data_IF_157986660261
#
_entry.id   IF_157986660261
#
_cell.length_a   1.000
_cell.length_b   1.000
_cell.length_c   1.000
_cell.angle_alpha   90.00
_cell.angle_beta   90.00
_cell.angle_gamma   90.00
#
_symmetry.space_group_name_H-M   'P 1'
#
loop_
_entity.id
_entity.type
_entity.pdbx_description
1 polymer ?
#
# COMPACT_ATOMS: atom_id res chain seq x y z
N UNK A 1 -8.74 -13.41 12.06
CA UNK A 1 -8.63 -14.27 10.82
C UNK A 1 -8.26 -15.77 10.66
N UNK A 2 -8.18 -16.44 11.44
CA UNK A 2 -7.91 -17.80 11.91
C UNK A 2 -9.44 -18.17 12.02
N UNK A 3 -10.68 -17.05 12.26
CA UNK A 3 -11.99 -17.53 12.70
C UNK A 3 -12.67 -17.48 11.00
N UNK A 4 -11.89 -16.78 10.49
CA UNK A 4 -12.27 -16.94 9.03
C UNK A 4 -13.23 -17.93 8.26
N UNK A 5 -14.30 -17.93 7.38
CA UNK A 5 -14.79 -19.17 7.34
C UNK A 5 -14.17 -19.80 5.68
N UNK A 6 -13.71 -18.46 4.95
CA UNK A 6 -12.90 -18.68 3.54
C UNK A 6 -11.62 -19.10 4.22
N UNK A 7 -10.59 -19.36 5.11
CA UNK A 7 -9.43 -19.92 5.84
C UNK A 7 -10.06 -20.87 6.25
N UNK A 8 -10.50 -21.34 7.04
CA UNK A 8 -11.09 -22.25 7.77
C UNK A 8 -11.61 -23.54 6.87
N UNK A 9 -12.25 -22.87 5.55
CA UNK A 9 -12.60 -23.47 4.50
C UNK A 9 -11.44 -24.62 3.33
N UNK A 10 -10.20 -23.38 3.47
CA UNK A 10 -8.83 -24.07 2.82
C UNK A 10 -9.23 -23.27 1.37
N UNK A 11 -9.97 -22.36 0.88
CA UNK A 11 -10.12 -21.68 -0.11
C UNK A 11 -9.09 -20.81 -0.70
N UNK A 12 -8.22 -20.54 0.45
CA UNK A 12 -7.36 -19.32 0.67
C UNK A 12 -5.81 -20.48 0.49
N UNK A 13 -5.98 -21.11 -0.45
CA UNK A 13 -4.65 -22.28 -0.19
C UNK A 13 -3.26 -21.86 -1.01
N UNK A 14 -2.88 -20.45 -0.95
CA UNK A 14 -1.59 -19.57 -1.04
C UNK A 14 -1.65 -18.20 -0.12
N UNK A 15 -2.85 -17.74 0.68
CA UNK A 15 -2.45 -16.89 1.13
C UNK A 15 -1.87 -17.19 2.11
N UNK A 16 -0.50 -16.08 2.05
CA UNK A 16 0.29 -15.79 2.97
C UNK A 16 -0.09 -14.23 3.88
N UNK A 17 -0.98 -15.03 5.24
CA UNK A 17 -0.64 -13.13 5.16
C UNK A 17 0.44 -12.91 6.01
N UNK A 18 0.55 -11.55 5.80
CA UNK A 18 1.63 -10.26 5.97
C UNK A 18 1.58 -9.49 6.97
N UNK A 19 2.08 -9.25 7.87
CA UNK A 19 1.51 -8.08 8.96
C UNK A 19 2.88 -6.77 8.66
N UNK A 20 2.37 -5.69 8.44
CA UNK A 20 3.62 -4.99 8.52
C UNK A 20 4.41 -4.45 10.13
N UNK A 21 5.42 -4.35 9.95
CA UNK A 21 6.51 -3.99 10.96
C UNK A 21 6.00 -2.82 11.46
N UNK A 22 5.45 -1.61 10.31
CA UNK A 22 5.63 -0.32 10.08
C UNK A 22 4.79 0.06 10.01
N UNK A 23 3.18 1.09 10.41
CA UNK A 23 2.58 0.98 9.73
C UNK A 23 1.93 2.88 9.81
N UNK A 24 1.70 3.25 8.52
CA UNK A 24 1.46 4.85 8.48
C UNK A 24 -0.08 4.70 7.98
N UNK A 25 -0.36 5.12 9.36
CA UNK A 25 -1.93 4.83 10.00
C UNK A 25 -3.01 6.08 8.71
N UNK A 26 -4.15 5.83 8.31
CA UNK A 26 -5.08 6.97 7.33
C UNK A 26 -5.29 8.33 8.82
N UNK A 27 -5.34 9.06 7.87
CA UNK A 27 -5.43 10.55 8.71
C UNK A 27 -6.78 10.78 8.51
N UNK A 28 -8.20 10.17 7.61
CA UNK A 28 -9.31 10.51 7.72
C UNK A 28 -10.35 8.93 7.35
N UNK A 29 -11.33 8.65 8.47
CA UNK A 29 -11.74 7.63 7.54
C UNK A 29 -12.27 7.20 6.00
N UNK A 30 -11.45 6.35 5.51
CA UNK A 30 -12.05 6.44 4.17
C UNK A 30 -13.55 5.97 3.92
N UNK A 31 -14.55 7.00 2.98
CA UNK A 31 -15.48 6.95 3.02
C UNK A 31 -16.18 5.86 2.31
N UNK A 32 -17.40 4.99 2.71
CA UNK A 32 -17.88 3.68 2.26
C UNK A 32 -18.26 4.28 0.85
N UNK A 33 -17.64 3.50 -0.05
CA UNK A 33 -18.39 3.92 -1.59
C UNK A 33 -18.85 2.43 -1.79
N UNK A 34 -20.00 2.31 -2.66
CA UNK A 34 -20.83 1.10 -2.92
C UNK A 34 -20.52 1.35 -4.80
N UNK A 35 -20.46 2.02 -5.03
CA UNK A 35 -20.01 1.88 -6.92
C UNK A 35 -19.03 1.87 -7.70
N UNK A 36 -18.35 1.38 -7.08
CA UNK A 36 -17.17 0.80 -7.66
C UNK A 36 -16.15 2.43 -8.14
N UNK A 37 -16.71 3.42 -7.97
CA UNK A 37 -16.30 4.63 -8.76
C UNK A 37 -14.52 4.85 -8.25
N UNK A 38 -14.85 4.56 -6.97
CA UNK A 38 -13.32 4.52 -6.04
C UNK A 38 -11.74 3.95 -6.69
N UNK A 39 -11.32 3.94 -7.94
CA UNK A 39 -10.46 3.57 -8.21
C UNK A 39 -8.74 4.65 -7.47
N UNK A 40 -8.33 3.75 -6.87
CA UNK A 40 -6.79 3.75 -6.21
C UNK A 40 -5.62 2.79 -7.05
N UNK A 41 -4.66 3.29 -6.54
CA UNK A 41 -3.53 2.22 -7.02
C UNK A 41 -2.55 1.92 -5.69
N UNK A 42 -2.45 0.45 -6.14
CA UNK A 42 -1.29 -0.25 -4.51
C UNK A 42 0.11 0.01 -5.40
N UNK A 43 1.12 0.20 -4.42
CA UNK A 43 2.22 0.64 -4.78
C UNK A 43 2.59 -0.59 -3.84
N UNK A 44 3.52 -1.34 -4.28
CA UNK A 44 4.24 -2.72 -3.70
C UNK A 44 5.92 -2.26 -3.97
N UNK A 45 6.86 -2.38 -3.29
CA UNK A 45 8.24 -2.42 -3.59
C UNK A 45 9.49 -2.57 -2.79
N UNK A 46 10.10 -3.05 -3.06
CA UNK A 46 11.62 -3.12 -2.10
C UNK A 46 11.66 -1.63 -1.84
N UNK A 47 12.11 -1.25 -0.07
CA UNK A 47 12.89 -0.11 -0.29
C UNK A 47 14.83 -0.33 -0.13
N UNK A 48 15.49 0.62 -0.43
CA UNK A 48 16.85 0.95 -0.80
C UNK A 48 17.53 1.34 1.33
N UNK A 49 16.55 2.21 1.64
CA UNK A 49 16.70 2.92 2.74
C UNK A 49 15.74 2.80 3.68
N UNK A 50 15.40 1.52 4.16
CA UNK A 50 14.23 1.68 5.19
C UNK A 50 13.64 2.57 6.24
N UNK A 51 14.89 3.36 6.86
CA UNK A 51 14.68 4.31 7.79
C UNK A 51 14.09 5.92 6.77
N UNK A 52 14.64 6.18 5.75
CA UNK A 52 14.18 7.50 5.02
C UNK A 52 12.78 7.13 4.14
N UNK A 53 12.29 5.54 4.09
CA UNK A 53 11.35 5.52 3.56
C UNK A 53 10.41 5.99 4.42
N UNK A 54 10.51 5.63 5.57
CA UNK A 54 9.51 5.44 6.89
C UNK A 54 8.93 7.30 6.59
N UNK A 55 10.07 7.94 6.71
CA UNK A 55 9.47 9.06 6.78
C UNK A 55 9.05 10.06 5.40
N UNK A 56 9.49 9.66 4.25
CA UNK A 56 9.02 9.75 2.85
C UNK A 56 7.70 9.13 3.03
N UNK A 57 7.07 8.20 3.43
CA UNK A 57 5.83 7.92 3.91
C UNK A 57 4.71 8.19 4.50
N UNK A 58 5.17 9.08 5.77
CA UNK A 58 4.84 10.32 6.33
C UNK A 58 4.71 11.47 5.71
N UNK A 59 5.22 11.89 4.76
CA UNK A 59 5.72 12.87 4.14
C UNK A 59 4.34 13.08 3.31
N UNK A 60 4.39 11.74 2.50
CA UNK A 60 3.55 11.77 1.48
C UNK A 60 2.15 12.02 1.71
N UNK A 61 1.89 10.81 2.80
CA UNK A 61 0.80 11.23 3.61
C UNK A 61 -0.09 12.70 4.04
N UNK A 62 0.94 13.20 4.10
CA UNK A 62 0.49 14.60 4.67
C UNK A 62 0.52 15.64 3.53
N UNK A 63 1.16 15.48 2.29
CA UNK A 63 0.89 16.21 0.83
C UNK A 63 -0.63 15.45 0.41
N UNK A 64 -1.39 14.33 0.73
CA UNK A 64 -2.50 14.02 -0.42
C UNK A 64 -2.17 12.85 -1.30
N UNK A 65 -0.62 12.70 -1.22
CA UNK A 65 -0.73 11.56 -1.79
C UNK A 65 -0.98 10.16 -1.54
N UNK A 66 -0.83 9.32 -0.33
CA UNK A 66 -1.45 7.99 -0.09
C UNK A 66 -2.40 8.48 0.84
N UNK A 67 -3.48 7.18 0.86
CA UNK A 67 -3.82 6.96 2.33
C UNK A 67 -3.23 6.68 3.29
N UNK A 68 -2.29 5.66 3.14
CA UNK A 68 -2.23 4.95 3.84
C UNK A 68 -1.23 3.60 3.10
N UNK A 69 -0.16 3.08 4.20
CA UNK A 69 1.02 1.95 4.06
C UNK A 69 1.71 1.84 4.73
N UNK A 70 2.57 0.92 4.34
CA UNK A 70 3.29 0.36 5.41
C UNK A 70 4.89 -0.61 5.23
N UNK A 71 5.50 -0.93 5.61
CA UNK A 71 6.47 -1.72 5.34
C UNK A 71 6.74 -2.89 6.36
N UNK A 72 7.07 -4.12 5.65
CA UNK A 72 6.77 -5.58 6.03
C UNK A 72 8.43 -5.70 6.72
N UNK A 73 8.17 -6.61 7.55
CA UNK A 73 9.68 -7.20 8.17
C UNK A 73 10.60 -7.37 7.41
N UNK A 74 10.76 -7.98 6.00
CA UNK A 74 11.72 -8.10 4.78
C UNK A 74 11.97 -6.99 3.86
N UNK A 75 11.05 -5.44 4.77
CA UNK A 75 11.73 -4.19 3.72
C UNK A 75 10.70 -4.02 2.74
N UNK A 76 9.65 -5.25 2.51
CA UNK A 76 8.96 -4.84 1.34
C UNK A 76 7.75 -3.56 1.85
N UNK A 77 7.37 -2.37 1.13
CA UNK A 77 6.63 -1.59 1.14
C UNK A 77 5.13 -2.39 0.00
N UNK A 78 3.88 -1.61 0.68
CA UNK A 78 3.12 -1.74 0.37
C UNK A 78 1.88 -0.71 0.68
N UNK A 79 1.26 0.17 -0.40
CA UNK A 79 0.99 1.84 -0.07
C UNK A 79 -0.46 1.79 -1.00
N UNK A 80 -1.34 2.11 -0.44
CA UNK A 80 -2.39 3.32 -1.21
C UNK A 80 -2.16 4.02 -1.31
N UNK A 81 -1.43 4.49 -2.53
CA UNK A 81 -2.16 5.73 -3.65
C UNK A 81 -3.35 6.60 -3.46
N UNK A 82 -3.38 7.79 -3.37
CA UNK A 82 -4.45 8.68 -3.41
C UNK A 82 -5.02 9.03 -4.62
N UNK A 83 -4.03 7.94 -5.73
CA UNK A 83 -4.24 8.43 -7.64
C UNK A 83 -4.87 7.12 -7.90
N UNK A 84 -5.59 6.84 -9.43
CA UNK A 84 -5.83 6.07 -9.99
C UNK A 84 -4.80 5.54 -11.16
N UNK A 85 -3.85 6.57 -11.64
CA UNK A 85 -2.88 6.67 -11.93
C UNK A 85 -1.75 6.06 -11.75
N UNK A 86 -1.12 4.74 -12.37
CA UNK A 86 0.00 3.79 -11.96
C UNK A 86 1.18 4.63 -11.83
N UNK A 87 1.46 5.47 -12.79
CA UNK A 87 2.70 6.01 -13.19
C UNK A 87 2.70 6.97 -12.49
N UNK A 88 1.86 8.05 -12.39
CA UNK A 88 1.68 8.69 -11.13
C UNK A 88 1.91 8.43 -9.64
N UNK A 89 1.80 7.51 -9.70
CA UNK A 89 1.70 6.79 -8.13
C UNK A 89 3.44 6.37 -8.08
N UNK A 90 4.12 5.83 -8.75
CA UNK A 90 5.15 5.07 -9.14
C UNK A 90 6.13 6.69 -8.60
N UNK A 91 6.05 6.97 -9.92
CA UNK A 91 6.75 8.41 -9.59
C UNK A 91 6.58 9.15 -8.25
N UNK A 92 6.01 9.32 -7.48
CA UNK A 92 5.91 9.70 -6.10
C UNK A 92 6.78 9.48 -5.36
N UNK A 93 7.19 7.66 -5.42
CA UNK A 93 7.90 6.55 -4.68
C UNK A 93 9.42 6.85 -5.35
N UNK A 94 9.70 7.03 -6.57
CA UNK A 94 10.73 6.75 -7.12
C UNK A 94 11.09 8.73 -7.23
N UNK A 95 10.63 9.85 -6.84
CA UNK A 95 11.24 11.15 -6.50
C UNK A 95 11.81 11.01 -5.42
N UNK A 96 11.20 10.31 -4.35
CA UNK A 96 12.16 10.12 -2.87
C UNK A 96 13.58 9.68 -2.88
N UNK A 97 13.75 8.93 -3.62
CA UNK A 97 14.74 8.09 -4.20
C UNK A 97 15.35 6.96 -3.08
N UNK A 98 14.24 6.61 -2.12
CA UNK A 98 14.13 5.91 -0.89
C UNK A 98 13.60 4.31 -1.10
N UNK A 99 13.09 4.05 -2.58
CA UNK A 99 12.75 2.44 -3.21
C UNK A 99 13.85 2.59 -4.17
N UNK A 100 13.66 1.35 -4.65
CA UNK A 100 14.05 0.88 -5.63
C UNK A 100 13.24 0.70 -6.95
N UNK A 101 13.74 1.65 -7.60
CA UNK A 101 12.83 2.18 -8.62
C UNK A 101 12.43 0.85 -9.80
N UNK A 102 13.31 -0.02 -10.11
CA UNK A 102 13.14 -1.17 -11.51
C UNK A 102 11.98 -1.73 -10.73
N UNK A 103 11.96 -1.92 -9.23
CA UNK A 103 11.15 -2.99 -8.48
C UNK A 103 10.28 -2.69 -8.19
N UNK A 104 9.69 -1.51 -8.04
CA UNK A 104 8.26 -0.56 -7.62
C UNK A 104 7.58 -1.19 -9.02
N UNK A 105 6.22 -1.50 -8.05
CA UNK A 105 5.24 -1.80 -9.12
C UNK A 105 3.70 -1.29 -8.65
N UNK A 106 3.03 -1.05 -9.73
CA UNK A 106 1.69 -0.49 -9.52
C UNK A 106 0.40 -1.64 -10.01
N UNK A 107 -0.59 -1.62 -9.06
CA UNK A 107 -1.47 -1.98 -9.33
C UNK A 107 -2.99 -1.28 -8.89
N UNK A 108 -3.58 -1.90 -10.04
CA UNK A 108 -5.09 -1.16 -9.63
C UNK A 108 -5.66 -2.09 -8.26
N UNK A 109 -6.73 -1.14 -7.35
CA UNK A 109 -7.06 -1.69 -6.41
C UNK A 109 -8.60 -1.36 -6.35
N UNK A 110 -9.49 -2.21 -6.84
CA UNK A 110 -10.83 -2.04 -6.65
C UNK A 110 -10.93 -2.47 -4.96
N UNK A 111 -11.34 -0.93 -4.30
CA UNK A 111 -11.88 -1.65 -3.32
C UNK A 111 -13.36 -1.29 -3.38
N UNK A 112 -14.44 -2.30 -2.47
CA UNK A 112 -15.35 -1.94 -2.34
C UNK A 112 -15.36 -2.20 -0.64
N UNK A 113 -16.17 -1.58 -0.14
CA UNK A 113 -16.13 -1.57 1.63
C UNK A 113 -17.95 -1.94 1.95
#
# INVERSE_FOLDING_TARGET
>A
MEEDPYWLGGVWTRYEPRSFSQFVEPWEMVPVVLDGTRRTTLVEGPTAQHDMAQFALIEMRGAGRIAFGGFFEDGGTLAVAKTSDGDEALRWFAETGFWKPDALTARPWLHVL
#
